data_IF_286639832116
#
_entry.id   IF_286639832116
#
_cell.length_a   1.000
_cell.length_b   1.000
_cell.length_c   1.000
_cell.angle_alpha   90.00
_cell.angle_beta   90.00
_cell.angle_gamma   90.00
#
_symmetry.space_group_name_H-M   'P 1'
#
loop_
_entity.id
_entity.type
_entity.pdbx_description
1 polymer ?
#
# COMPACT_ATOMS: atom_id res chain seq x y z
N UNK A 1 -26.70 14.31 7.13
CA UNK A 1 -25.16 14.27 7.58
C UNK A 1 -24.35 13.39 6.60
N UNK A 2 -23.15 14.94 6.39
CA UNK A 2 -22.36 14.44 5.63
C UNK A 2 -20.97 13.73 6.06
N UNK A 3 -20.70 12.56 5.93
CA UNK A 3 -19.57 11.89 6.49
C UNK A 3 -18.21 12.30 5.68
N UNK A 4 -17.57 13.09 6.19
CA UNK A 4 -16.32 13.34 5.14
C UNK A 4 -15.59 11.70 5.30
N UNK A 5 -14.86 11.52 3.96
CA UNK A 5 -14.18 10.14 3.62
C UNK A 5 -12.66 10.38 3.94
N UNK A 6 -12.31 9.82 5.05
CA UNK A 6 -10.72 10.12 5.30
C UNK A 6 -9.82 9.08 4.68
N UNK A 7 -9.44 8.97 3.82
CA UNK A 7 -8.35 8.06 3.14
C UNK A 7 -7.08 7.45 4.76
N UNK A 8 -6.79 8.65 4.87
CA UNK A 8 -5.29 8.21 6.09
C UNK A 8 -6.18 7.35 7.13
N UNK A 9 -7.36 7.50 7.46
CA UNK A 9 -8.11 6.95 8.71
C UNK A 9 -8.21 5.94 8.22
N UNK A 10 -8.95 5.21 6.70
CA UNK A 10 -8.87 4.03 6.47
C UNK A 10 -7.92 3.28 6.17
N UNK A 11 -6.52 3.96 5.86
CA UNK A 11 -5.93 3.34 5.65
C UNK A 11 -5.37 2.83 6.71
N UNK A 12 -5.02 3.61 7.98
CA UNK A 12 -4.86 3.37 8.97
C UNK A 12 -4.28 2.10 9.60
N UNK A 13 -5.66 1.84 9.75
CA UNK A 13 -6.06 -0.35 10.31
C UNK A 13 -4.95 -0.94 9.25
N UNK A 14 -4.58 -0.91 7.77
CA UNK A 14 -3.47 -1.36 7.62
C UNK A 14 -2.31 -1.33 7.72
N UNK A 15 -2.08 -0.38 7.84
CA UNK A 15 -0.66 -0.26 8.57
C UNK A 15 -0.21 -0.31 9.15
N UNK A 16 -1.11 0.00 10.45
CA UNK A 16 -1.12 -0.87 12.08
C UNK A 16 -0.86 -2.38 11.78
N UNK A 17 -1.78 -3.23 10.86
CA UNK A 17 -1.43 -4.26 10.98
C UNK A 17 -0.24 -5.31 10.33
N UNK A 18 0.35 -4.17 9.18
CA UNK A 18 1.64 -4.43 8.87
C UNK A 18 2.31 -4.29 9.55
N UNK A 19 2.33 -3.23 10.70
CA UNK A 19 3.40 -2.89 11.22
C UNK A 19 3.60 -4.32 12.36
N UNK A 20 2.41 -4.51 13.08
CA UNK A 20 1.86 -5.48 14.45
C UNK A 20 2.81 -7.23 13.54
N UNK A 21 2.84 -7.71 12.24
CA UNK A 21 3.00 -8.18 11.39
C UNK A 21 4.34 -8.50 10.50
N UNK A 22 4.93 -7.23 11.19
CA UNK A 22 6.26 -7.12 10.20
C UNK A 22 7.08 -7.80 10.22
N UNK A 23 7.10 -9.53 10.79
CA UNK A 23 8.11 -10.68 10.53
C UNK A 23 7.50 -11.22 9.28
N UNK A 24 6.01 -11.76 9.78
CA UNK A 24 5.45 -12.73 8.92
C UNK A 24 5.14 -11.92 7.30
N UNK A 25 5.20 -10.62 7.15
CA UNK A 25 5.22 -10.26 5.55
C UNK A 25 6.62 -10.23 5.09
N UNK A 26 7.96 -10.14 6.17
CA UNK A 26 9.12 -9.98 5.75
C UNK A 26 9.52 -8.50 5.36
N UNK A 27 8.94 -7.41 6.46
CA UNK A 27 9.28 -5.86 6.13
C UNK A 27 10.26 -5.49 7.52
N UNK A 28 10.97 -4.78 7.46
CA UNK A 28 11.70 -4.01 7.94
C UNK A 28 11.05 -2.62 8.82
N UNK A 29 10.56 -2.43 10.07
CA UNK A 29 10.42 -1.59 10.72
C UNK A 29 11.31 -0.53 11.48
N UNK A 30 11.50 0.51 11.23
CA UNK A 30 12.61 1.77 11.74
C UNK A 30 11.92 2.80 12.14
N UNK A 31 11.87 3.28 13.51
CA UNK A 31 11.69 4.42 13.57
C UNK A 31 12.30 5.53 14.13
N UNK A 32 12.51 6.59 13.23
CA UNK A 32 13.61 7.75 13.21
C UNK A 32 13.35 8.43 14.64
N UNK A 33 14.30 9.12 14.77
CA UNK A 33 14.77 10.39 16.31
C UNK A 33 13.38 11.27 16.04
N UNK A 34 12.71 11.88 15.22
CA UNK A 34 11.68 12.57 15.13
C UNK A 34 10.15 11.49 15.01
N UNK A 35 10.15 10.30 15.50
CA UNK A 35 8.93 9.47 15.80
C UNK A 35 8.67 8.68 14.68
N UNK A 36 8.71 9.25 13.46
CA UNK A 36 8.74 9.05 12.45
C UNK A 36 8.89 7.33 11.72
N UNK A 37 7.55 6.40 11.36
CA UNK A 37 7.82 4.68 11.09
C UNK A 37 8.34 5.07 9.53
N UNK A 38 9.16 4.30 9.51
CA UNK A 38 9.89 4.05 8.20
C UNK A 38 9.28 2.43 8.17
N UNK A 39 9.19 1.70 7.18
CA UNK A 39 7.88 0.50 6.85
C UNK A 39 8.95 0.66 5.59
N UNK A 40 9.91 -0.19 5.24
CA UNK A 40 11.05 -0.86 4.49
C UNK A 40 10.34 -2.12 3.80
N UNK A 41 9.33 -2.43 2.81
CA UNK A 41 9.31 -3.97 2.06
C UNK A 41 9.70 -4.22 0.35
N UNK A 42 10.62 -3.69 0.58
CA UNK A 42 11.28 -3.91 -0.78
C UNK A 42 13.08 -3.59 -1.25
N UNK A 43 13.34 -2.78 -0.04
CA UNK A 43 14.35 -2.21 -0.45
C UNK A 43 15.62 -3.19 0.00
N UNK A 44 16.24 -3.05 1.74
CA UNK A 44 16.77 -3.87 2.80
C UNK A 44 15.99 -5.22 2.89
N UNK A 45 14.39 -5.03 3.20
CA UNK A 45 13.82 -6.52 3.60
C UNK A 45 13.19 -6.92 1.87
N UNK A 46 12.79 -8.57 2.36
CA UNK A 46 11.98 -8.57 1.16
C UNK A 46 11.07 -8.61 0.66
N UNK A 47 10.16 -8.11 1.79
CA UNK A 47 8.67 -7.76 1.36
C UNK A 47 8.23 -9.36 1.01
N UNK A 48 6.81 -9.13 -0.19
CA UNK A 48 6.39 -10.34 -0.54
C UNK A 48 4.88 -9.67 -1.44
N UNK A 49 4.23 -10.72 -1.71
CA UNK A 49 3.12 -10.71 -2.69
C UNK A 49 1.90 -10.27 -1.59
N UNK A 50 1.42 -10.81 -0.07
CA UNK A 50 0.95 -9.93 0.44
C UNK A 50 1.22 -8.88 1.06
N UNK A 51 2.89 -8.53 1.05
CA UNK A 51 2.93 -6.95 1.74
C UNK A 51 2.87 -5.81 0.09
N UNK A 52 2.90 -6.19 -0.41
CA UNK A 52 2.65 -5.54 -1.53
C UNK A 52 0.69 -5.47 -2.03
N UNK A 53 0.00 -6.63 -1.80
CA UNK A 53 -1.46 -6.21 -1.83
C UNK A 53 -1.72 -5.31 -0.94
N UNK A 54 -1.18 -5.55 0.39
CA UNK A 54 -1.73 -5.01 1.71
C UNK A 54 -0.78 -2.93 1.21
N UNK A 55 0.08 -2.47 0.63
CA UNK A 55 0.61 -1.36 0.06
C UNK A 55 -0.25 -0.59 -0.84
N UNK A 56 -0.86 -1.64 -1.77
CA UNK A 56 -1.83 -1.43 -2.76
C UNK A 56 -3.15 -1.20 -2.17
N UNK A 57 -3.99 -1.69 -1.34
CA UNK A 57 -4.61 -0.95 -0.22
C UNK A 57 -4.59 0.23 0.32
N UNK A 58 -3.26 0.22 1.02
CA UNK A 58 -3.32 1.45 1.68
C UNK A 58 -2.86 3.03 0.60
N UNK A 59 -2.12 2.42 -0.55
CA UNK A 59 -2.25 3.88 -1.67
C UNK A 59 -3.82 3.79 -2.37
N UNK A 60 -4.45 3.02 -2.11
CA UNK A 60 -5.53 3.35 -2.41
C UNK A 60 -6.70 3.96 -1.69
N UNK A 61 -6.22 4.55 -0.40
CA UNK A 61 -6.73 4.77 0.71
C UNK A 61 -7.79 4.13 1.59
N UNK A 62 -7.50 2.57 1.83
CA UNK A 62 -8.55 1.94 2.18
C UNK A 62 -9.22 1.83 1.54
N UNK A 63 -10.01 2.27 0.39
CA UNK A 63 -11.25 2.39 -0.18
C UNK A 63 -11.30 1.78 -1.11
N UNK A 64 -10.01 0.89 -1.83
CA UNK A 64 -9.97 -0.56 -2.62
C UNK A 64 -9.85 -2.13 -2.07
N UNK A 65 -10.53 -2.41 -2.71
CA UNK A 65 -9.67 -4.08 -2.36
C UNK A 65 -8.99 -4.44 -3.66
N UNK A 66 -8.06 -5.42 -2.91
CA UNK A 66 -6.95 -5.81 -3.68
C UNK A 66 -6.67 -7.40 -3.56
N UNK A 67 -6.79 -8.26 -4.32
CA UNK A 67 -6.52 -9.40 -4.44
C UNK A 67 -5.58 -10.04 -5.35
N UNK A 68 -5.02 -11.76 -5.17
CA UNK A 68 -3.69 -12.37 -6.45
C UNK A 68 -4.58 -13.63 -6.60
N UNK A 69 -4.96 -13.81 -7.94
CA UNK A 69 -5.09 -14.90 -8.25
C UNK A 69 -4.14 -15.83 -9.08
N UNK A 70 -4.04 -16.94 -9.22
CA UNK A 70 -3.22 -17.83 -9.64
C UNK A 70 -4.11 -18.45 -11.20
N UNK A 71 -5.36 -17.51 -11.53
CA UNK A 71 -5.87 -18.12 -12.76
C UNK A 71 -5.61 -17.22 -13.51
N UNK A 72 -4.72 -16.49 -14.52
CA UNK A 72 -4.45 -15.58 -15.53
C UNK A 72 -4.91 -16.10 -16.72
N UNK A 73 -5.44 -15.55 -17.88
CA UNK A 73 -5.90 -16.35 -18.67
C UNK A 73 -4.46 -15.90 -20.12
N UNK A 74 -3.66 -15.02 -19.15
CA UNK A 74 -1.94 -15.10 -19.84
C UNK A 74 -0.94 -15.94 -19.70
N UNK A 75 -1.07 -17.07 -20.38
CA UNK A 75 0.33 -18.31 -20.46
C UNK A 75 1.44 -18.24 -19.41
N UNK A 76 2.10 -17.24 -20.02
CA UNK A 76 3.74 -16.49 -19.36
C UNK A 76 3.48 -16.12 -18.00
N UNK A 77 2.51 -15.35 -17.55
CA UNK A 77 1.66 -14.30 -16.24
C UNK A 77 0.70 -14.55 -15.35
N UNK A 78 1.21 -15.93 -14.69
CA UNK A 78 -0.44 -17.23 -14.04
C UNK A 78 -0.99 -16.22 -12.70
N UNK A 79 -0.01 -15.39 -12.60
CA UNK A 79 -0.30 -14.64 -11.46
C UNK A 79 -0.82 -12.94 -11.93
N UNK A 80 -2.39 -12.98 -11.69
CA UNK A 80 -2.85 -11.23 -11.20
C UNK A 80 -3.40 -11.18 -10.42
N UNK A 81 -3.45 -9.64 -10.06
CA UNK A 81 -4.20 -8.60 -9.66
C UNK A 81 -5.23 -7.96 -10.07
N UNK A 82 -6.29 -8.63 -8.89
CA UNK A 82 -7.80 -7.52 -9.27
C UNK A 82 -7.61 -6.72 -8.35
N UNK A 83 -8.45 -5.77 -9.14
CA UNK A 83 -8.45 -4.11 -7.95
C UNK A 83 -10.06 -4.17 -8.33
N UNK A 84 -10.64 -3.45 -6.98
CA UNK A 84 -11.90 -3.20 -6.96
C UNK A 84 -12.05 -1.89 -5.77
N UNK A 85 -12.81 -0.86 -6.39
CA UNK A 85 -13.24 0.13 -5.81
C UNK A 85 -14.84 0.77 -6.15
N UNK A 86 -15.95 1.07 -4.63
CA UNK A 86 -16.83 1.69 -4.99
C UNK A 86 -16.68 3.55 -4.89
N UNK A 87 -15.68 3.71 -4.59
CA UNK A 87 -15.27 5.25 -4.66
C UNK A 87 -13.96 5.44 -5.62
N UNK A 88 -14.03 5.01 -6.77
CA UNK A 88 -13.03 5.29 -7.81
C UNK A 88 -12.34 6.74 -7.36
N UNK A 89 -13.01 7.75 -7.77
CA UNK A 89 -12.43 8.83 -7.80
C UNK A 89 -11.48 9.09 -6.35
N UNK A 90 -12.06 8.76 -5.31
CA UNK A 90 -10.94 9.27 -4.20
C UNK A 90 -9.88 8.20 -4.20
N UNK A 91 -9.92 6.58 -4.57
CA UNK A 91 -9.45 5.74 -4.08
C UNK A 91 -8.14 5.74 -5.11
N UNK A 92 -8.51 6.06 -6.76
CA UNK A 92 -7.41 6.08 -7.85
C UNK A 92 -7.00 7.28 -7.76
N UNK A 93 -7.66 8.45 -7.97
CA UNK A 93 -6.75 9.84 -7.90
C UNK A 93 -6.76 10.36 -6.84
N UNK A 94 -7.24 10.51 -5.80
CA UNK A 94 -7.29 11.02 -4.57
C UNK A 94 -6.61 10.65 -4.03
N UNK A 95 -5.94 9.12 -4.03
CA UNK A 95 -5.19 8.10 -3.01
C UNK A 95 -3.81 7.42 -4.19
N UNK A 96 -4.53 6.66 -4.87
CA UNK A 96 -3.37 5.74 -5.10
C UNK A 96 -2.39 6.46 -6.35
N UNK A 97 -2.91 7.26 -7.37
CA UNK A 97 -2.12 8.60 -8.42
C UNK A 97 -0.95 9.11 -7.57
N UNK A 98 -0.12 8.70 -7.97
CA UNK A 98 1.45 8.69 -7.43
C UNK A 98 1.72 10.66 -8.32
N UNK A 99 0.95 11.26 -7.42
CA UNK A 99 1.11 12.81 -8.18
C UNK A 99 2.40 13.59 -7.25
N UNK A 100 2.28 13.07 -6.61
CA UNK A 100 3.36 13.98 -5.73
C UNK A 100 5.13 13.72 -6.02
N UNK A 101 5.65 14.47 -6.94
CA UNK A 101 7.08 14.68 -6.89
C UNK A 101 7.64 14.87 -5.50
N UNK A 102 7.97 13.89 -4.95
CA UNK A 102 9.38 14.09 -3.59
C UNK A 102 10.45 14.38 -4.37
N UNK A 103 11.31 15.58 -3.80
CA UNK A 103 12.31 16.35 -4.44
C UNK A 103 12.78 16.85 -2.92
N UNK A 104 13.94 15.91 -2.33
CA UNK A 104 15.10 16.45 -0.97
C UNK A 104 16.18 16.46 -1.24
N UNK A 105 17.13 17.24 -1.25
CA UNK A 105 18.39 17.04 -1.46
C UNK A 105 18.77 17.37 -3.28
N UNK A 106 20.39 17.19 -3.58
CA UNK A 106 20.54 17.05 -4.61
C UNK A 106 20.24 15.63 -4.98
N UNK A 107 19.73 15.37 -6.25
CA UNK A 107 19.65 14.05 -7.03
C UNK A 107 21.28 14.09 -7.51
N UNK A 108 21.64 12.99 -8.04
CA UNK A 108 22.97 12.74 -8.35
C UNK A 108 23.03 13.88 -9.77
#
# INVERSE_FOLDING_TARGET
MQSHVSVNAYALPIVKYMIAHADRLRLKIDRLANNCTVIDAGIQAVGGLEAGRLIAEICMGGLGKVSLTQDSPFKRWPTMVNVYSTNPVFACLGSQYAGWSLSHGEGK
#
